data_IF_603355748334
#
_entry.id   IF_603355748334
#
_cell.length_a   1.000
_cell.length_b   1.000
_cell.length_c   1.000
_cell.angle_alpha   90.00
_cell.angle_beta   90.00
_cell.angle_gamma   90.00
#
_symmetry.space_group_name_H-M   'P 1'
#
loop_
_entity.id
_entity.type
_entity.pdbx_description
1 polymer ?
#
# COMPACT_ATOMS: atom_id res chain seq x y z
N UNK A 1 -10.57 31.60 -4.23
CA UNK A 1 -9.48 30.21 -4.94
C UNK A 1 -10.17 29.34 -3.66
N UNK A 2 -10.30 28.01 -4.52
CA UNK A 2 -10.02 26.84 -3.28
C UNK A 2 -8.11 26.49 -3.26
N UNK A 3 -7.77 26.62 -2.33
CA UNK A 3 -6.42 26.65 -1.37
C UNK A 3 -6.70 25.04 -0.81
N UNK A 4 -6.65 23.74 -1.44
CA UNK A 4 -6.71 22.35 -0.76
C UNK A 4 -5.22 22.23 0.09
N UNK A 5 -3.93 22.76 -0.70
CA UNK A 5 -3.01 22.55 0.30
C UNK A 5 -2.70 22.79 1.51
N UNK A 6 -3.43 24.22 1.55
CA UNK A 6 -3.16 25.09 3.02
C UNK A 6 -4.11 24.07 3.97
N UNK A 7 -4.98 24.01 3.86
CA UNK A 7 -6.33 23.06 4.18
C UNK A 7 -5.70 21.76 4.66
N UNK A 8 -5.18 20.99 4.21
CA UNK A 8 -4.39 20.08 4.48
C UNK A 8 -3.15 19.65 4.47
N UNK A 9 -2.62 20.76 4.89
CA UNK A 9 -1.01 20.54 4.91
C UNK A 9 -0.04 19.44 6.14
N UNK A 10 -1.41 19.53 7.29
CA UNK A 10 -1.26 19.29 7.89
C UNK A 10 -1.68 17.26 7.85
N UNK A 11 -2.05 16.63 7.02
CA UNK A 11 -2.37 15.36 7.11
C UNK A 11 -1.34 14.74 6.61
N UNK A 12 -1.32 13.49 7.26
CA UNK A 12 -0.53 12.48 6.95
C UNK A 12 -0.30 12.29 5.42
N UNK A 13 -1.51 12.23 4.94
CA UNK A 13 -1.25 11.78 3.17
C UNK A 13 -1.94 12.66 2.89
N UNK A 14 -1.65 14.05 2.40
CA UNK A 14 -2.18 15.11 2.02
C UNK A 14 -3.07 14.49 0.72
N UNK A 15 -2.87 14.13 -0.74
CA UNK A 15 -3.01 13.74 -1.21
C UNK A 15 -4.21 13.05 -1.60
N UNK A 16 -4.79 11.89 -0.79
CA UNK A 16 -5.76 11.67 -0.60
C UNK A 16 -6.46 12.08 0.07
N UNK A 17 -6.40 13.44 0.93
CA UNK A 17 -7.13 14.68 1.69
C UNK A 17 -7.96 14.97 0.54
N UNK A 18 -6.61 15.57 -0.29
CA UNK A 18 -7.13 16.58 -1.00
C UNK A 18 -7.91 15.87 -1.98
N UNK A 19 -7.74 15.28 -2.78
CA UNK A 19 -9.11 14.38 -3.96
C UNK A 19 -10.00 14.02 -3.05
N UNK A 20 -9.98 13.76 -1.88
CA UNK A 20 -11.74 13.39 -1.20
C UNK A 20 -12.24 14.73 -1.03
N UNK A 21 -11.64 15.93 -0.92
CA UNK A 21 -12.06 17.06 -0.38
C UNK A 21 -12.53 18.23 -1.93
N UNK A 22 -12.27 17.53 -3.44
CA UNK A 22 -12.20 17.62 -4.67
C UNK A 22 -13.81 16.96 -4.55
N UNK A 23 -13.78 15.58 -4.14
CA UNK A 23 -14.97 14.87 -4.84
C UNK A 23 -16.08 14.93 -3.89
N UNK A 24 -15.97 15.60 -2.55
CA UNK A 24 -16.90 15.70 -2.08
C UNK A 24 -17.64 16.90 -2.63
N UNK A 25 -17.15 18.23 -3.48
CA UNK A 25 -17.31 18.99 -4.22
C UNK A 25 -17.97 18.63 -5.60
N UNK A 26 -17.85 17.59 -5.52
CA UNK A 26 -18.25 17.15 -7.20
C UNK A 26 -17.71 17.57 -8.32
N UNK A 27 -16.16 18.09 -8.26
CA UNK A 27 -15.50 18.17 -9.02
C UNK A 27 -15.20 16.81 -9.24
N UNK A 28 -14.43 16.92 -10.62
CA UNK A 28 -13.97 15.33 -11.42
C UNK A 28 -12.59 15.16 -10.96
N UNK A 29 -11.87 14.28 -10.22
CA UNK A 29 -10.47 14.33 -10.61
C UNK A 29 -10.23 13.15 -11.02
N UNK A 30 -9.24 12.52 -11.82
CA UNK A 30 -8.58 11.60 -12.15
C UNK A 30 -7.50 11.25 -11.80
N UNK A 31 -7.03 9.98 -11.52
CA UNK A 31 -5.62 9.53 -11.31
C UNK A 31 -4.79 8.93 -12.61
N UNK A 32 -3.96 9.20 -12.89
CA UNK A 32 -2.78 9.21 -14.24
C UNK A 32 -2.15 8.25 -13.65
N UNK A 33 -1.70 7.43 -14.42
CA UNK A 33 0.20 6.74 -14.57
C UNK A 33 1.37 7.70 -14.99
N UNK A 34 2.27 8.42 -14.44
CA UNK A 34 2.92 8.59 -14.68
C UNK A 34 3.48 8.34 -16.02
N UNK A 35 4.26 9.46 -16.85
CA UNK A 35 5.64 8.08 -17.63
C UNK A 35 6.53 7.90 -17.62
N UNK A 36 7.64 6.50 -18.09
CA UNK A 36 8.73 6.17 -17.19
C UNK A 36 9.85 6.98 -17.43
N UNK A 37 9.56 8.16 -18.04
CA UNK A 37 10.86 9.34 -17.85
C UNK A 37 10.59 10.14 -16.22
N UNK A 38 9.61 9.83 -15.91
CA UNK A 38 9.02 11.04 -14.67
C UNK A 38 9.35 9.57 -13.48
N UNK A 39 10.99 9.56 -12.70
CA UNK A 39 11.26 8.70 -11.66
C UNK A 39 11.37 9.57 -10.78
N UNK A 40 11.11 8.91 -9.66
CA UNK A 40 11.01 9.58 -8.03
C UNK A 40 11.75 8.61 -6.63
N UNK A 41 12.77 8.76 -6.36
CA UNK A 41 13.59 8.07 -5.62
C UNK A 41 13.12 8.41 -4.61
N UNK A 42 11.92 7.51 -3.53
CA UNK A 42 11.13 8.18 -2.30
C UNK A 42 12.24 7.95 -1.13
N UNK A 43 12.84 6.72 -0.74
CA UNK A 43 13.68 6.65 0.14
C UNK A 43 14.99 6.13 -0.17
N UNK A 44 15.70 6.27 0.64
CA UNK A 44 17.28 6.32 0.20
C UNK A 44 17.72 4.26 0.69
N UNK A 45 16.63 4.35 2.01
CA UNK A 45 17.53 2.76 2.90
C UNK A 45 15.63 1.56 3.02
N UNK A 46 16.33 0.76 3.61
CA UNK A 46 15.09 -0.26 3.99
C UNK A 46 14.10 0.44 4.90
N UNK A 47 14.78 0.97 6.23
CA UNK A 47 14.54 1.41 7.27
C UNK A 47 13.52 3.32 7.02
N UNK A 48 14.31 3.81 6.00
CA UNK A 48 13.82 4.93 5.16
C UNK A 48 12.15 4.49 4.96
N UNK A 49 12.05 3.19 4.06
CA UNK A 49 10.67 3.07 3.19
C UNK A 49 9.89 2.25 4.31
N UNK A 50 10.40 1.38 5.37
CA UNK A 50 9.67 1.25 6.66
C UNK A 50 8.83 2.10 7.27
N UNK A 51 9.86 2.83 7.46
CA UNK A 51 8.79 4.52 8.45
C UNK A 51 8.46 5.46 7.29
N UNK A 52 8.33 5.34 5.89
CA UNK A 52 7.50 6.29 5.48
C UNK A 52 6.01 5.27 5.25
N UNK A 53 5.92 3.98 5.00
CA UNK A 53 4.82 2.93 4.17
C UNK A 53 4.24 2.57 5.76
N UNK A 54 5.00 2.50 7.15
CA UNK A 54 4.24 2.78 8.34
C UNK A 54 3.41 3.58 8.57
N UNK A 55 3.63 5.23 8.26
CA UNK A 55 2.89 5.89 8.12
C UNK A 55 1.50 6.28 7.40
N UNK A 56 1.51 5.78 6.49
CA UNK A 56 0.14 5.47 5.65
C UNK A 56 -0.44 4.13 5.31
N UNK A 57 0.43 3.11 5.85
CA UNK A 57 -0.16 1.84 5.67
C UNK A 57 -1.97 1.25 6.11
N UNK A 58 -2.49 1.90 7.13
CA UNK A 58 -3.81 1.42 7.75
C UNK A 58 -4.80 3.15 6.98
N UNK A 59 -4.53 3.80 6.72
CA UNK A 59 -5.10 5.06 5.96
C UNK A 59 -5.78 4.33 4.64
N UNK A 60 -5.00 3.26 3.85
CA UNK A 60 -6.11 2.38 2.89
C UNK A 60 -6.83 1.84 2.92
N UNK A 61 -6.67 1.17 4.91
CA UNK A 61 -7.70 -0.02 5.25
C UNK A 61 -8.83 0.94 5.90
N UNK A 62 -8.95 2.24 5.82
CA UNK A 62 -9.85 3.28 6.13
C UNK A 62 -9.53 3.78 7.68
N UNK A 63 -8.29 3.55 8.25
CA UNK A 63 -7.42 4.20 9.28
C UNK A 63 -7.27 2.86 10.78
N UNK A 64 -7.84 2.04 10.21
CA UNK A 64 -8.23 0.62 11.20
C UNK A 64 -6.97 -0.27 10.75
N UNK A 65 -6.68 -0.81 11.99
CA UNK A 65 -5.71 -2.06 11.82
C UNK A 65 -5.94 -3.88 11.45
N UNK A 66 -6.92 -4.07 11.67
CA UNK A 66 -7.90 -4.95 11.66
C UNK A 66 -7.70 -5.85 9.90
N UNK A 67 -8.83 -5.13 9.51
CA UNK A 67 -8.60 -4.72 7.80
C UNK A 67 -7.48 -5.15 7.03
N UNK A 68 -6.48 -4.48 7.88
CA UNK A 68 -5.48 -4.63 6.82
C UNK A 68 -4.35 -6.01 7.41
N UNK A 69 -5.00 -6.44 8.54
CA UNK A 69 -4.24 -7.65 8.62
C UNK A 69 -5.31 -8.95 8.29
N UNK A 70 -6.60 -8.85 8.14
CA UNK A 70 -7.24 -9.68 7.56
C UNK A 70 -6.83 -9.50 6.10
N UNK A 71 -6.55 -8.95 5.27
CA UNK A 71 -6.43 -8.85 4.19
C UNK A 71 -5.00 -9.52 3.74
N UNK A 72 -4.06 -9.19 4.62
CA UNK A 72 -2.49 -9.74 4.58
C UNK A 72 -2.67 -11.11 4.90
N UNK A 73 -3.60 -11.87 5.89
CA UNK A 73 -3.88 -13.27 6.31
C UNK A 73 -4.47 -13.90 5.22
N UNK A 74 -5.13 -13.62 4.13
CA UNK A 74 -6.40 -14.17 3.42
C UNK A 74 -5.18 -14.17 2.32
N UNK A 75 -4.49 -12.98 1.86
CA UNK A 75 -3.45 -12.70 0.73
C UNK A 75 -2.27 -13.65 0.75
N UNK A 76 -2.19 -13.89 1.95
CA UNK A 76 -0.55 -14.81 2.02
C UNK A 76 -0.99 -16.59 2.58
N UNK A 77 -1.93 -16.65 3.44
CA UNK A 77 -2.51 -18.03 4.02
C UNK A 77 -3.14 -19.00 3.25
N UNK A 78 -3.63 -18.29 3.07
CA UNK A 78 -5.29 -18.95 1.95
C UNK A 78 -5.07 -20.04 1.03
N UNK A 79 -3.95 -19.85 0.80
CA UNK A 79 -3.17 -21.04 -0.03
C UNK A 79 -3.08 -22.86 0.76
N UNK A 80 -3.18 -22.24 2.05
CA UNK A 80 -2.87 -23.51 3.19
C UNK A 80 -4.11 -24.11 2.96
N UNK A 81 -5.45 -23.71 3.33
CA UNK A 81 -6.55 -24.48 3.42
C UNK A 81 -7.10 -24.87 1.85
N UNK A 82 -6.67 -24.43 1.18
CA UNK A 82 -6.75 -24.79 -0.36
C UNK A 82 -6.05 -25.44 -0.93
N UNK A 83 -4.98 -26.06 -0.69
CA UNK A 83 -3.96 -27.08 -0.22
C UNK A 83 -4.84 -28.56 0.02
N UNK A 84 -5.14 -28.45 1.38
CA UNK A 84 -6.08 -29.17 2.35
C UNK A 84 -6.69 -29.99 1.77
N UNK A 85 -7.80 -29.02 1.21
CA UNK A 85 -9.01 -29.45 0.50
C UNK A 85 -9.02 -29.96 -0.45
N UNK A 86 -8.28 -29.29 -1.66
CA UNK A 86 -8.20 -30.51 -3.19
C UNK A 86 -6.34 -29.68 -3.81
N UNK A 87 -5.55 -30.67 -3.99
CA UNK A 87 -4.32 -30.10 -4.66
C UNK A 87 -4.54 -29.81 -5.85
N UNK A 88 -5.46 -29.85 -6.83
CA UNK A 88 -5.83 -29.40 -8.29
C UNK A 88 -6.30 -27.70 -7.93
N UNK A 89 -7.26 -27.51 -6.92
CA UNK A 89 -7.83 -26.42 -6.73
C UNK A 89 -6.07 -25.28 -6.49
N UNK A 90 -5.69 -26.33 -5.61
CA UNK A 90 -4.12 -24.85 -5.40
C UNK A 90 -3.51 -24.77 -6.44
N UNK A 91 -3.11 -25.94 -7.24
CA UNK A 91 -3.00 -25.29 -8.46
C UNK A 91 -3.61 -23.89 -9.60
N UNK A 92 -4.70 -24.38 -9.51
CA UNK A 92 -5.92 -23.31 -10.44
C UNK A 92 -5.54 -22.09 -9.94
N UNK A 93 -5.26 -21.82 -8.09
CA UNK A 93 -5.60 -20.88 -7.26
C UNK A 93 -4.29 -19.93 -7.76
N UNK A 94 -2.84 -20.96 -7.64
CA UNK A 94 -1.45 -20.57 -7.91
C UNK A 94 -1.58 -19.71 -9.01
N UNK A 95 -1.98 -20.40 -10.14
CA UNK A 95 -2.04 -19.64 -11.48
C UNK A 95 -2.90 -18.39 -11.65
N UNK A 96 -4.38 -18.32 -10.55
CA UNK A 96 -4.84 -17.43 -10.50
C UNK A 96 -3.98 -15.67 -10.15
N UNK A 97 -3.23 -16.48 -9.00
CA UNK A 97 -2.38 -15.40 -8.16
C UNK A 97 -1.20 -14.58 -9.37
N UNK A 98 -0.46 -15.85 -9.93
CA UNK A 98 0.15 -15.05 -11.10
C UNK A 98 -0.45 -14.94 -12.13
N UNK A 99 -1.53 -14.66 -12.24
CA UNK A 99 -1.88 -14.05 -13.56
C UNK A 99 -2.38 -12.99 -13.45
N UNK A 100 -2.86 -12.37 -11.99
CA UNK A 100 -3.27 -11.34 -11.22
C UNK A 100 -2.03 -10.42 -11.14
N UNK A 101 -0.75 -10.60 -10.61
CA UNK A 101 0.38 -10.31 -10.83
C UNK A 101 0.88 -9.81 -11.88
N UNK A 102 0.50 -10.38 -13.05
CA UNK A 102 1.26 -10.87 -14.69
C UNK A 102 0.01 -8.97 -14.95
N UNK A 103 -0.91 -9.10 -14.55
CA UNK A 103 -2.03 -8.15 -15.09
C UNK A 103 -1.45 -6.57 -14.55
N UNK A 104 -1.38 -6.66 -13.14
CA UNK A 104 -0.91 -5.74 -12.09
C UNK A 104 0.12 -5.26 -12.78
N UNK A 105 1.51 -6.27 -13.25
CA UNK A 105 2.60 -5.35 -13.89
C UNK A 105 2.69 -5.04 -15.00
N UNK A 106 1.50 -5.14 -16.39
CA UNK A 106 1.35 -4.72 -16.89
C UNK A 106 0.79 -2.97 -17.28
N UNK A 107 -0.80 -3.40 -16.32
CA UNK A 107 -1.21 -1.98 -15.80
C UNK A 107 -0.28 -0.59 -15.26
N UNK A 108 0.92 -0.98 -14.56
CA UNK A 108 1.35 -0.58 -13.71
C UNK A 108 3.06 0.09 -14.05
N UNK A 109 2.73 -0.31 -15.83
CA UNK A 109 4.50 -0.63 -16.60
C UNK A 109 5.54 -1.08 -15.93
N UNK A 110 5.62 -2.19 -14.92
CA UNK A 110 6.40 -2.61 -14.78
C UNK A 110 6.78 -3.83 -15.36
N UNK A 111 8.03 -4.69 -14.66
CA UNK A 111 8.95 -5.95 -15.34
C UNK A 111 7.90 -6.42 -14.40
N UNK A 112 7.05 -7.89 -15.52
CA UNK A 112 7.22 -8.88 -15.28
C UNK A 112 7.35 -9.48 -14.46
N UNK A 113 8.89 -10.00 -14.63
CA UNK A 113 9.97 -10.71 -14.28
C UNK A 113 9.97 -10.50 -12.40
N UNK A 114 10.22 -9.07 -12.05
CA UNK A 114 10.77 -8.74 -10.91
C UNK A 114 9.50 -8.55 -10.18
N UNK A 115 8.66 -8.26 -10.76
CA UNK A 115 7.01 -8.13 -9.72
C UNK A 115 6.75 -9.56 -9.44
N UNK A 116 7.25 -10.94 -9.84
CA UNK A 116 6.93 -11.84 -9.55
C UNK A 116 8.13 -12.14 -8.77
N UNK A 117 9.09 -11.97 -8.92
CA UNK A 117 9.87 -12.83 -8.24
C UNK A 117 10.33 -11.84 -6.71
N UNK A 118 9.68 -10.44 -6.55
CA UNK A 118 9.42 -9.98 -5.25
C UNK A 118 8.23 -9.73 -4.62
N UNK A 119 7.39 -10.65 -5.12
CA UNK A 119 5.82 -10.76 -4.43
C UNK A 119 6.15 -11.62 -3.49
N UNK A 120 6.77 -12.69 -2.75
CA UNK A 120 6.72 -13.19 -1.58
C UNK A 120 7.36 -11.79 -0.71
N UNK A 121 8.58 -11.59 -1.20
CA UNK A 121 9.54 -10.36 -0.03
C UNK A 121 8.54 -9.11 0.27
N UNK A 122 7.38 -8.43 -0.55
CA UNK A 122 6.67 -7.69 -1.05
C UNK A 122 5.70 -7.68 0.51
N UNK A 123 5.13 -9.39 0.70
CA UNK A 123 4.24 -9.61 1.47
C UNK A 123 4.84 -9.52 2.97
N UNK A 124 6.22 -10.08 3.39
CA UNK A 124 6.57 -9.93 4.03
C UNK A 124 7.32 -8.67 4.61
N UNK A 125 7.22 -7.27 3.69
CA UNK A 125 7.43 -6.16 3.84
C UNK A 125 6.43 -5.46 4.75
N UNK A 126 5.09 -5.85 3.74
CA UNK A 126 3.95 -5.33 4.04
C UNK A 126 3.75 -5.56 5.40
N UNK A 127 4.19 -6.62 6.19
CA UNK A 127 3.71 -7.41 7.74
C UNK A 127 4.34 -6.32 8.63
N UNK A 128 6.01 -6.60 7.77
CA UNK A 128 6.54 -5.62 9.15
C UNK A 128 6.59 -4.19 8.68
N UNK A 129 5.59 -3.60 7.63
CA UNK A 129 5.32 -2.30 7.75
C UNK A 129 3.88 -2.26 8.61
N UNK A 130 3.01 -3.52 9.19
CA UNK A 130 2.17 -3.40 9.84
C UNK A 130 2.38 -3.14 11.05
N UNK A 131 3.46 -3.66 11.29
CA UNK A 131 3.79 -4.43 12.79
C UNK A 131 4.71 -2.85 13.68
N UNK A 132 5.12 -2.12 12.41
CA UNK A 132 6.09 -0.95 12.78
C UNK A 132 4.68 0.54 13.21
N UNK A 133 3.57 0.11 12.38
CA UNK A 133 2.26 1.12 12.41
C UNK A 133 2.00 1.12 13.73
N UNK A 134 1.67 -0.26 13.71
CA UNK A 134 1.06 -0.69 15.71
C UNK A 134 2.10 0.17 16.18
N UNK A 135 3.17 -0.13 16.30
CA UNK A 135 3.82 0.19 17.33
C UNK A 135 4.10 1.67 17.79
N UNK A 136 4.22 2.55 15.90
CA UNK A 136 4.46 3.88 16.38
C UNK A 136 3.01 4.48 16.48
N UNK A 137 1.83 4.07 16.60
CA UNK A 137 0.88 4.44 16.58
C UNK A 137 0.61 4.23 18.54
N UNK A 138 0.91 3.53 19.29
CA UNK A 138 1.04 3.00 20.64
C UNK A 138 1.53 3.80 21.03
N UNK A 139 2.95 4.19 20.77
CA UNK A 139 4.22 5.21 21.14
C UNK A 139 3.51 6.76 20.68
N UNK A 140 2.67 7.18 20.15
CA UNK A 140 2.05 8.26 19.87
C UNK A 140 3.40 9.50 19.21
N UNK A 141 4.10 8.63 18.89
CA UNK A 141 5.28 9.23 18.50
C UNK A 141 5.84 9.26 16.82
N UNK A 142 4.91 9.85 16.41
CA UNK A 142 5.14 9.95 14.95
C UNK A 142 5.85 10.77 14.20
N UNK A 143 7.18 11.32 14.47
CA UNK A 143 7.87 12.86 13.51
C UNK A 143 7.88 12.02 12.13
N UNK A 144 7.74 12.36 11.56
CA UNK A 144 8.37 12.21 9.53
C UNK A 144 8.74 14.26 9.38
N UNK A 145 10.09 13.87 8.45
CA UNK A 145 10.66 15.31 8.18
C UNK A 145 10.72 16.32 9.94
N UNK A 146 10.31 15.75 10.86
CA UNK A 146 10.94 16.82 11.76
C UNK A 146 9.44 17.32 12.36
N UNK A 147 8.31 17.07 11.63
CA UNK A 147 6.71 17.28 12.33
C UNK A 147 6.19 16.31 12.82
N UNK A 148 5.11 16.28 14.19
CA UNK A 148 4.68 15.53 14.49
C UNK A 148 3.17 15.72 13.83
N UNK A 149 2.79 14.02 13.22
CA UNK A 149 1.62 14.31 12.44
C UNK A 149 0.62 13.53 13.00
N UNK A 150 0.62 12.97 14.43
CA UNK A 150 -0.33 12.85 15.67
C UNK A 150 -0.84 14.02 16.83
#
# INVERSE_FOLDING_TARGET
KLQPHEQFKQSAVEDIAISRFYKSRKIKTACIIGEPRIQCRMYHSYNDALNGFAKNIFMFFGGVPIPAFFFWIVSTLSIVPVIIYNIYLAFAYLLAVVFIQVLYALICKQSVGTTLLYFPANMFFMLQVMIKALMVKKQKNHSWKERNIY
#
